data_IF_627886270877
#
_entry.id   IF_627886270877
#
_cell.length_a   1.000
_cell.length_b   1.000
_cell.length_c   1.000
_cell.angle_alpha   90.00
_cell.angle_beta   90.00
_cell.angle_gamma   90.00
#
_symmetry.space_group_name_H-M   'P 1'
#
loop_
_entity.id
_entity.type
_entity.pdbx_description
1 polymer ?
#
# COMPACT_ATOMS: atom_id res chain seq x y z
N UNK A 1 0.61 21.54 -0.67
CA UNK A 1 0.85 20.24 1.02
C UNK A 1 1.96 20.50 1.73
N UNK A 2 3.07 21.27 1.36
CA UNK A 2 4.43 21.36 1.78
C UNK A 2 4.09 21.86 3.44
N UNK A 3 5.03 21.14 4.52
CA UNK A 3 5.47 21.73 5.66
C UNK A 3 5.36 22.84 5.72
N UNK A 4 4.80 23.83 6.85
CA UNK A 4 5.17 24.94 7.44
C UNK A 4 6.71 24.98 7.55
N UNK A 5 6.99 24.06 8.30
CA UNK A 5 8.15 24.14 8.96
C UNK A 5 8.86 22.65 8.40
N UNK A 6 9.95 22.41 8.23
CA UNK A 6 10.90 21.37 8.19
C UNK A 6 11.87 21.15 9.71
N UNK A 7 11.88 19.54 10.06
CA UNK A 7 12.72 19.31 11.19
C UNK A 7 14.00 19.66 10.79
N UNK A 8 15.19 19.69 11.30
CA UNK A 8 16.65 19.70 11.47
C UNK A 8 17.03 18.54 11.37
N UNK A 9 18.28 18.24 10.49
CA UNK A 9 18.84 17.27 9.57
C UNK A 9 19.49 16.16 11.17
N UNK A 10 18.46 14.86 11.00
CA UNK A 10 18.47 13.58 11.82
C UNK A 10 19.27 12.65 11.12
N UNK A 11 20.81 11.99 11.42
CA UNK A 11 21.09 11.17 10.81
C UNK A 11 20.46 9.54 10.76
N UNK A 12 19.71 9.27 11.34
CA UNK A 12 18.53 8.14 11.76
C UNK A 12 17.50 8.44 10.60
N UNK A 13 17.47 9.58 10.26
CA UNK A 13 16.21 10.10 9.26
C UNK A 13 16.06 10.42 7.96
N UNK A 14 15.81 10.37 7.15
CA UNK A 14 15.02 10.89 5.56
C UNK A 14 13.65 11.68 5.94
N UNK A 15 13.49 12.93 5.13
CA UNK A 15 13.18 13.49 5.52
C UNK A 15 12.60 14.20 4.21
N UNK A 16 10.96 14.08 3.89
CA UNK A 16 10.70 14.58 2.90
C UNK A 16 10.08 16.13 2.51
N UNK A 17 9.56 16.33 1.80
CA UNK A 17 9.06 18.11 1.44
C UNK A 17 8.02 18.11 2.48
N UNK A 18 7.18 16.66 2.25
CA UNK A 18 5.86 16.73 3.47
C UNK A 18 5.75 16.74 5.03
N UNK A 19 7.34 17.02 4.97
CA UNK A 19 7.56 16.64 6.62
C UNK A 19 7.45 15.00 7.05
N UNK A 20 7.22 14.56 6.28
CA UNK A 20 7.60 13.08 6.59
C UNK A 20 8.99 12.01 7.14
N UNK A 21 8.94 11.66 7.95
CA UNK A 21 9.97 11.56 8.47
C UNK A 21 9.89 9.79 8.12
N UNK A 22 10.81 9.16 7.65
CA UNK A 22 11.30 7.49 7.42
C UNK A 22 12.65 7.34 7.91
N UNK A 23 12.85 6.39 9.00
CA UNK A 23 13.87 6.03 9.23
C UNK A 23 15.07 5.48 7.91
N UNK A 24 16.66 5.35 8.60
CA UNK A 24 16.98 4.48 6.84
C UNK A 24 17.10 3.36 7.52
N UNK A 25 16.97 2.85 8.61
CA UNK A 25 16.80 1.82 8.72
C UNK A 25 15.46 0.48 8.45
N UNK A 26 14.66 1.52 7.59
CA UNK A 26 13.87 0.82 6.66
C UNK A 26 13.95 0.89 5.40
N UNK A 27 15.07 1.59 5.03
CA UNK A 27 15.60 1.44 3.70
C UNK A 27 16.64 0.92 3.73
N UNK A 28 16.80 0.20 3.96
CA UNK A 28 18.38 -1.30 3.74
C UNK A 28 18.87 -0.91 2.16
N UNK A 29 17.87 -0.81 1.40
CA UNK A 29 18.40 -0.77 -0.05
C UNK A 29 19.13 0.45 -0.45
N UNK A 30 18.50 1.92 0.52
CA UNK A 30 19.19 3.24 0.23
C UNK A 30 20.51 3.53 0.41
N UNK A 31 21.24 4.54 -0.56
CA UNK A 31 22.77 5.10 -0.08
C UNK A 31 22.46 5.90 1.20
N UNK A 32 23.54 4.79 1.71
CA UNK A 32 24.39 6.29 2.96
C UNK A 32 23.84 7.36 3.05
N UNK A 33 24.03 8.22 1.90
CA UNK A 33 23.56 9.87 1.60
C UNK A 33 22.24 10.11 1.56
N UNK A 34 21.07 9.17 1.69
CA UNK A 34 20.52 9.74 2.48
C UNK A 34 20.01 10.39 3.50
N UNK A 35 20.75 9.38 4.44
CA UNK A 35 20.89 9.45 6.03
C UNK A 35 20.92 10.97 6.41
N UNK A 36 19.95 11.59 7.47
CA UNK A 36 20.38 13.48 8.05
C UNK A 36 19.77 14.35 6.23
N UNK A 37 19.43 13.69 5.10
CA UNK A 37 18.65 14.40 4.31
C UNK A 37 17.45 15.10 4.48
N UNK A 38 16.86 16.33 4.18
CA UNK A 38 15.61 17.11 4.56
C UNK A 38 15.75 17.29 3.00
N UNK A 39 14.33 17.12 2.31
CA UNK A 39 14.22 17.35 0.48
C UNK A 39 12.99 18.49 0.73
N UNK A 40 13.18 20.02 0.20
CA UNK A 40 12.63 21.10 0.10
C UNK A 40 12.11 20.90 -0.93
N UNK A 41 12.32 20.33 -1.87
CA UNK A 41 12.16 20.65 -3.12
C UNK A 41 10.77 19.96 -3.77
N UNK A 42 9.75 20.26 -4.42
CA UNK A 42 8.96 19.63 -5.77
C UNK A 42 9.07 20.22 -7.48
N UNK A 43 9.02 18.73 -7.84
CA UNK A 43 8.27 17.62 -7.65
C UNK A 43 9.52 16.69 -6.75
N UNK A 44 9.05 15.62 -5.82
CA UNK A 44 9.88 14.81 -5.78
C UNK A 44 10.26 13.97 -6.76
N UNK A 45 11.80 13.65 -7.06
CA UNK A 45 11.70 13.17 -8.38
C UNK A 45 11.69 11.60 -7.93
N UNK A 46 11.62 10.50 -8.34
CA UNK A 46 11.58 9.36 -8.36
C UNK A 46 13.06 8.89 -7.63
N UNK A 47 12.69 8.40 -6.84
CA UNK A 47 14.22 8.55 -5.66
C UNK A 47 14.54 7.01 -5.71
N UNK A 48 13.90 6.03 -5.75
CA UNK A 48 14.16 5.17 -6.30
C UNK A 48 14.39 4.10 -4.86
N UNK A 49 13.76 4.99 -3.90
CA UNK A 49 14.20 4.03 -2.60
C UNK A 49 12.87 4.26 -1.55
N UNK A 50 11.51 4.97 -2.12
CA UNK A 50 10.96 4.75 -1.12
C UNK A 50 9.57 4.58 -2.28
N UNK A 51 9.22 5.41 -2.64
CA UNK A 51 8.35 4.62 -4.24
C UNK A 51 8.61 5.73 -5.15
N UNK A 52 7.86 5.31 -5.83
CA UNK A 52 7.89 6.11 -7.68
C UNK A 52 7.21 7.56 -7.82
N UNK A 53 7.17 8.25 -8.06
CA UNK A 53 6.75 9.72 -7.98
C UNK A 53 4.97 9.85 -8.60
N UNK A 54 4.39 8.73 -9.29
CA UNK A 54 2.87 8.07 -9.57
C UNK A 54 2.10 7.93 -8.17
N UNK A 55 2.89 7.53 -7.57
CA UNK A 55 1.81 7.10 -6.51
C UNK A 55 2.08 8.43 -5.00
N UNK A 56 2.67 9.25 -5.72
CA UNK A 56 2.60 10.29 -4.97
C UNK A 56 1.46 11.10 -4.90
N UNK A 57 1.45 10.86 -6.73
CA UNK A 57 0.87 11.76 -7.44
C UNK A 57 -1.15 11.36 -7.39
N UNK A 58 -1.31 9.99 -6.95
CA UNK A 58 -1.98 9.36 -6.27
C UNK A 58 -2.60 9.62 -4.90
N UNK A 59 -1.77 9.75 -4.12
CA UNK A 59 -2.17 10.27 -2.99
C UNK A 59 -2.43 11.58 -3.22
N UNK A 60 -1.93 12.40 -3.45
CA UNK A 60 -2.20 14.09 -3.88
C UNK A 60 -3.76 14.15 -4.32
N UNK A 61 -4.09 13.07 -5.10
CA UNK A 61 -5.21 13.21 -5.93
C UNK A 61 -6.62 12.52 -5.06
N UNK A 62 -6.18 11.75 -4.36
CA UNK A 62 -6.88 11.01 -2.78
C UNK A 62 -7.27 12.70 -2.02
N UNK A 63 -6.54 12.79 -1.48
CA UNK A 63 -6.53 13.81 -0.38
C UNK A 63 -7.29 15.41 -1.10
N UNK A 64 -6.78 15.52 -2.12
CA UNK A 64 -7.92 16.72 -3.06
C UNK A 64 -9.38 16.46 -2.89
N UNK A 65 -9.39 14.87 -3.27
CA UNK A 65 -11.34 14.98 -3.72
C UNK A 65 -11.90 14.96 -2.14
N UNK A 66 -11.23 14.65 -0.73
CA UNK A 66 -11.38 14.50 0.68
C UNK A 66 -12.09 15.79 0.67
N UNK A 67 -13.01 15.96 1.55
CA UNK A 67 -14.55 16.95 2.35
C UNK A 67 -13.60 17.42 3.66
N UNK A 68 -14.05 16.66 4.44
CA UNK A 68 -14.02 16.52 5.96
C UNK A 68 -13.27 15.96 6.81
N UNK A 69 -13.61 14.31 5.77
CA UNK A 69 -12.73 12.92 6.37
C UNK A 69 -12.04 12.43 5.59
N UNK A 70 -11.06 12.15 5.60
CA UNK A 70 -9.62 11.10 4.85
C UNK A 70 -9.65 9.90 5.37
N UNK A 71 -9.78 8.86 4.73
CA UNK A 71 -9.61 7.00 4.65
C UNK A 71 -9.14 6.92 3.47
N UNK A 72 -7.86 6.17 4.61
CA UNK A 72 -6.25 4.97 3.78
C UNK A 72 -6.52 3.97 3.58
N UNK A 73 -6.74 2.85 3.25
CA UNK A 73 -6.81 1.54 3.32
C UNK A 73 -5.28 1.44 2.34
N UNK A 74 -3.60 0.72 3.38
CA UNK A 74 -3.05 0.36 2.41
C UNK A 74 -2.53 -0.84 2.62
N UNK A 75 -2.26 -2.03 1.51
CA UNK A 75 -2.39 -3.00 1.47
C UNK A 75 -0.76 -3.57 1.21
N UNK A 76 0.07 -4.85 2.00
CA UNK A 76 0.62 -4.85 1.74
C UNK A 76 1.62 -3.28 2.14
N UNK A 77 1.84 -2.90 2.81
CA UNK A 77 1.82 -2.15 3.76
C UNK A 77 3.81 -1.90 4.01
N UNK A 78 4.16 -2.58 4.44
CA UNK A 78 5.62 -2.14 4.59
C UNK A 78 5.96 -1.66 6.01
N UNK A 79 6.06 -0.22 5.80
CA UNK A 79 6.59 0.68 6.85
C UNK A 79 5.31 1.52 6.59
N UNK A 80 4.09 1.25 6.08
CA UNK A 80 2.93 2.43 5.72
C UNK A 80 2.96 3.41 5.57
N UNK A 81 4.17 3.87 4.53
CA UNK A 81 4.47 4.86 3.69
C UNK A 81 3.38 5.88 3.69
N UNK A 82 2.17 5.39 2.69
CA UNK A 82 0.37 6.13 2.40
C UNK A 82 0.53 6.27 3.03
N UNK A 83 -0.21 5.18 4.61
CA UNK A 83 -0.80 5.14 5.35
C UNK A 83 -0.32 6.83 6.24
N UNK A 84 0.92 6.84 6.55
CA UNK A 84 1.35 7.76 7.54
C UNK A 84 1.39 9.07 6.92
N UNK A 85 1.79 9.27 5.53
CA UNK A 85 1.87 10.09 4.77
C UNK A 85 0.34 11.12 4.44
N UNK A 86 -0.48 10.05 4.14
CA UNK A 86 -1.91 10.52 4.05
C UNK A 86 -2.47 10.90 5.41
N UNK A 87 -2.33 10.63 6.44
CA UNK A 87 -2.76 11.00 7.94
C UNK A 87 -2.12 12.30 8.40
N UNK A 88 -0.86 12.40 8.10
CA UNK A 88 0.04 13.83 8.14
C UNK A 88 -0.22 15.01 7.00
N UNK A 89 -0.81 14.53 6.05
CA UNK A 89 -1.12 15.32 5.15
C UNK A 89 -2.41 15.67 4.96
N UNK A 90 -3.73 14.73 5.63
CA UNK A 90 -4.88 15.15 5.65
C UNK A 90 -4.99 15.78 6.90
N UNK A 91 -4.22 15.67 8.36
CA UNK A 91 -4.77 16.76 9.22
C UNK A 91 -3.85 18.40 9.03
N UNK A 92 -2.96 18.46 8.48
CA UNK A 92 -2.68 19.52 7.87
C UNK A 92 -3.66 20.92 7.05
N UNK A 93 -4.43 19.70 6.91
CA UNK A 93 -6.11 20.15 6.00
C UNK A 93 -6.99 20.55 6.70
N UNK A 94 -6.86 19.77 7.77
CA UNK A 94 -8.22 20.29 8.89
C UNK A 94 -9.14 18.76 9.12
N UNK A 95 -8.54 17.44 8.27
CA UNK A 95 -9.72 16.75 7.73
C UNK A 95 -9.38 15.77 9.15
N UNK A 96 -10.88 15.25 9.24
CA UNK A 96 -10.44 13.57 10.28
C UNK A 96 -9.95 12.67 9.70
N UNK A 97 -8.85 11.93 10.16
CA UNK A 97 -8.05 11.11 9.30
C UNK A 97 -8.24 9.59 10.15
N UNK A 98 -7.98 8.30 9.13
CA UNK A 98 -8.33 7.16 9.45
C UNK A 98 -7.10 6.12 8.02
N UNK A 99 -6.57 5.51 8.52
CA UNK A 99 -5.96 4.82 8.13
C UNK A 99 -5.70 2.95 8.56
N UNK A 100 -5.86 2.43 7.73
CA UNK A 100 -5.80 0.97 7.84
C UNK A 100 -4.65 0.44 6.95
N UNK A 101 -3.61 -0.28 7.60
CA UNK A 101 -2.20 -0.76 6.89
C UNK A 101 -1.96 -2.15 7.49
N UNK A 102 -2.58 -2.96 6.44
CA UNK A 102 -1.93 -4.51 6.41
C UNK A 102 -0.67 -5.15 5.60
N UNK A 103 -0.39 -5.59 6.72
CA UNK A 103 1.07 -6.47 6.66
C UNK A 103 1.30 -7.50 7.08
N UNK A 104 1.49 -8.41 6.46
CA UNK A 104 1.94 -9.99 7.20
C UNK A 104 3.12 -10.18 7.49
N UNK A 105 4.22 -9.47 6.94
CA UNK A 105 5.84 -9.81 7.87
C UNK A 105 5.47 -8.95 9.08
N UNK A 106 6.04 -9.83 9.65
CA UNK A 106 5.87 -9.43 11.81
C UNK A 106 6.88 -7.93 11.72
N UNK A 107 8.41 -7.83 11.13
CA UNK A 107 9.17 -7.22 11.25
C UNK A 107 8.66 -5.51 10.44
N UNK A 108 8.58 -5.86 9.40
CA UNK A 108 7.46 -4.53 8.75
C UNK A 108 6.44 -4.33 9.09
N UNK A 109 5.26 -4.70 9.86
CA UNK A 109 4.23 -4.28 10.32
C UNK A 109 4.76 -3.68 11.91
N UNK A 110 6.06 -3.89 12.44
CA UNK A 110 6.76 -3.43 13.52
C UNK A 110 7.44 -1.86 12.99
N UNK A 111 7.84 -1.71 11.84
CA UNK A 111 8.31 -0.73 11.26
C UNK A 111 6.97 -0.30 10.65
N UNK A 112 5.69 -0.17 10.49
CA UNK A 112 4.72 0.72 10.18
C UNK A 112 4.16 1.37 11.68
N UNK A 113 4.44 0.83 12.77
CA UNK A 113 4.01 1.04 14.37
C UNK A 113 5.06 2.16 14.32
N UNK A 114 6.29 2.13 14.30
CA UNK A 114 7.57 2.87 14.10
C UNK A 114 7.58 3.75 13.44
N UNK A 115 7.27 3.63 12.28
CA UNK A 115 6.68 5.35 11.35
C UNK A 115 5.86 6.11 11.67
N UNK A 116 4.41 5.24 12.21
CA UNK A 116 3.52 6.30 12.98
C UNK A 116 3.89 7.15 13.73
N UNK A 117 4.95 6.52 14.80
CA UNK A 117 5.28 7.00 16.10
C UNK A 117 6.25 7.86 15.99
N UNK A 118 7.27 8.04 15.21
CA UNK A 118 8.17 8.68 14.42
C UNK A 118 7.78 10.03 13.88
N UNK A 119 5.94 9.95 13.01
CA UNK A 119 5.69 11.10 12.77
C UNK A 119 4.33 12.18 13.36
N UNK A 120 4.70 11.10 14.83
CA UNK A 120 3.15 11.77 15.62
C UNK A 120 2.10 10.80 15.37
N UNK A 121 2.13 9.41 14.80
CA UNK A 121 1.05 9.19 14.31
C UNK A 121 0.30 8.42 15.23
N UNK A 122 -0.96 8.62 15.76
CA UNK A 122 -1.23 7.24 17.04
C UNK A 122 -1.59 6.13 16.19
N UNK A 123 -1.14 5.00 16.62
CA UNK A 123 -1.20 3.56 15.95
C UNK A 123 -1.62 2.71 16.88
N UNK A 124 -2.51 1.57 16.19
CA UNK A 124 -2.87 0.74 17.06
C UNK A 124 -2.47 -0.90 16.16
N UNK A 125 -1.14 -1.86 17.17
CA UNK A 125 -1.02 -3.18 15.95
C UNK A 125 -2.15 -3.97 16.56
N UNK A 126 -3.32 -4.39 15.75
CA UNK A 126 -3.92 -6.11 15.86
C UNK A 126 -2.95 -6.92 15.31
N UNK A 127 -2.92 -8.34 15.84
CA UNK A 127 -2.51 -9.32 16.03
C UNK A 127 -3.43 -10.41 16.47
N UNK A 128 -3.31 -11.63 15.88
CA UNK A 128 -4.23 -12.77 16.23
C UNK A 128 -4.74 -13.85 15.17
N UNK A 129 -6.05 -14.45 15.48
CA UNK A 129 -5.83 -15.49 14.55
C UNK A 129 -7.06 -14.44 13.20
N UNK A 130 -7.38 -14.82 12.06
CA UNK A 130 -8.27 -14.39 11.48
C UNK A 130 -9.45 -14.11 12.00
N UNK A 131 -9.93 -14.77 12.66
CA UNK A 131 -11.49 -14.11 13.50
C UNK A 131 -11.04 -13.40 14.06
N UNK A 132 -10.53 -13.11 15.00
CA UNK A 132 -10.04 -12.23 15.99
C UNK A 132 -9.93 -10.96 15.42
N UNK A 133 -8.97 -11.03 14.17
CA UNK A 133 -8.67 -9.70 13.41
C UNK A 133 -9.52 -8.60 13.02
N UNK A 134 -10.64 -9.90 12.23
CA UNK A 134 -12.04 -9.29 11.79
C UNK A 134 -12.97 -8.85 13.27
N UNK A 135 -13.12 -9.18 14.01
CA UNK A 135 -14.13 -9.09 15.29
C UNK A 135 -13.51 -7.51 15.48
N UNK A 136 -11.89 -7.64 15.93
CA UNK A 136 -11.40 -6.42 16.36
C UNK A 136 -11.48 -4.83 15.29
N UNK A 137 -11.60 -5.37 13.94
CA UNK A 137 -11.83 -4.43 12.92
C UNK A 137 -13.23 -4.06 12.96
N UNK A 138 -13.81 -4.26 13.35
CA UNK A 138 -15.65 -4.43 13.05
C UNK A 138 -15.40 -3.42 14.60
N UNK A 139 -15.05 -3.75 15.80
CA UNK A 139 -14.55 -2.89 17.12
C UNK A 139 -14.37 -1.51 16.55
N UNK A 140 -13.63 -1.09 15.74
CA UNK A 140 -12.74 -0.19 15.51
C UNK A 140 -11.78 0.35 16.53
N UNK A 141 -11.34 1.51 16.60
CA UNK A 141 -10.26 1.79 17.29
C UNK A 141 -10.14 3.41 17.04
N UNK A 142 -9.91 4.13 18.15
CA UNK A 142 -9.74 5.62 18.64
C UNK A 142 -7.94 5.91 17.66
N UNK A 143 -7.28 5.10 17.59
CA UNK A 143 -6.00 5.48 16.78
C UNK A 143 -6.16 6.12 15.52
N UNK A 144 -5.07 6.93 14.98
CA UNK A 144 -5.75 7.31 13.69
C UNK A 144 -4.63 6.17 12.23
N UNK A 145 -4.32 5.30 12.76
CA UNK A 145 -3.77 4.26 12.09
C UNK A 145 -4.11 3.01 12.61
N UNK A 146 -4.78 1.82 12.30
CA UNK A 146 -4.71 0.75 12.59
C UNK A 146 -3.79 -0.14 11.28
N UNK A 147 -2.65 -1.11 12.83
CA UNK A 147 -1.82 -1.89 11.53
C UNK A 147 -2.50 -2.88 12.00
N UNK A 148 -2.70 -4.16 10.60
CA UNK A 148 -3.24 -5.46 11.22
C UNK A 148 -1.75 -6.39 10.12
N UNK A 149 -1.44 -7.10 11.21
CA UNK A 149 -0.33 -7.81 10.93
C UNK A 149 -0.95 -9.41 10.02
N UNK A 150 -1.38 -9.15 9.33
CA UNK A 150 -2.15 -10.01 7.88
C UNK A 150 -1.66 -9.90 6.62
N UNK A 151 -1.99 -11.08 6.30
CA UNK A 151 -2.08 -10.83 4.79
C UNK A 151 -3.40 -10.42 4.30
N UNK A 152 -3.85 -9.14 2.99
CA UNK A 152 -5.01 -9.31 2.68
C UNK A 152 -4.96 -10.00 1.53
N UNK A 153 -6.76 -10.47 1.74
CA UNK A 153 -7.41 -11.58 0.98
C UNK A 153 -8.69 -11.48 0.12
N UNK A 154 -8.92 -11.98 -0.68
CA UNK A 154 -10.26 -12.01 -1.35
C UNK A 154 -11.47 -12.59 -0.07
N UNK A 155 -10.75 -13.32 1.00
CA UNK A 155 -11.61 -14.47 2.23
C UNK A 155 -10.87 -14.11 3.22
N UNK A 156 -11.66 -14.05 4.23
CA UNK A 156 -10.67 -14.54 5.59
C UNK A 156 -10.58 -15.84 5.85
N UNK A 157 -9.17 -16.05 5.90
CA UNK A 157 -8.61 -17.41 5.84
C UNK A 157 -6.88 -17.33 6.73
N UNK A 158 -6.37 -18.20 6.45
CA UNK A 158 -4.70 -18.46 6.91
C UNK A 158 -4.09 -18.98 5.22
N UNK A 159 -2.71 -18.21 5.19
CA UNK A 159 -2.56 -18.53 3.95
C UNK A 159 -0.93 -18.45 3.98
N UNK A 160 -0.31 -19.03 3.33
CA UNK A 160 1.58 -19.37 3.26
C UNK A 160 1.97 -17.78 2.92
N UNK A 161 3.17 -17.70 3.75
CA UNK A 161 3.70 -16.26 3.28
C UNK A 161 5.26 -16.66 3.53
N UNK A 162 6.39 -16.21 2.65
CA UNK A 162 7.63 -16.08 2.67
C UNK A 162 8.35 -15.75 3.56
N UNK A 163 9.29 -16.82 4.35
CA UNK A 163 10.16 -15.90 5.23
C UNK A 163 11.14 -14.90 4.34
N UNK A 164 11.04 -13.57 4.87
CA UNK A 164 12.11 -12.65 4.16
C UNK A 164 12.99 -12.16 4.99
N UNK A 165 14.30 -11.71 3.84
CA UNK A 165 15.52 -11.46 4.44
C UNK A 165 15.29 -9.68 5.04
N UNK A 166 15.66 -8.79 5.87
CA UNK A 166 15.31 -7.63 5.98
C UNK A 166 15.30 -6.60 4.57
N UNK A 167 16.22 -6.33 3.86
CA UNK A 167 16.42 -6.10 2.39
C UNK A 167 15.27 -6.77 1.47
N UNK A 168 14.38 -7.45 2.05
CA UNK A 168 13.29 -8.11 0.81
C UNK A 168 11.98 -7.74 1.26
N UNK A 169 11.85 -6.69 0.16
CA UNK A 169 10.41 -5.75 -0.01
C UNK A 169 9.56 -6.75 -0.72
N UNK A 170 10.02 -7.49 -1.71
CA UNK A 170 8.80 -8.36 -2.82
C UNK A 170 8.36 -9.71 -1.91
N UNK A 171 8.03 -9.48 -0.75
CA UNK A 171 6.95 -10.56 -0.48
C UNK A 171 5.37 -11.03 -0.73
N UNK A 172 5.15 -11.87 -1.45
CA UNK A 172 3.47 -12.21 -1.65
C UNK A 172 3.38 -13.66 -1.31
N UNK A 173 1.90 -13.66 -1.16
CA UNK A 173 1.44 -14.71 -0.47
C UNK A 173 1.47 -16.05 -1.53
N UNK A 174 1.99 -17.32 -0.93
CA UNK A 174 2.07 -17.84 -1.65
C UNK A 174 0.67 -18.72 -2.29
N UNK A 175 0.34 -18.72 -3.90
CA UNK A 175 -0.48 -19.04 -4.43
C UNK A 175 -0.48 -20.44 -5.34
N UNK A 176 1.23 -20.66 -5.52
CA UNK A 176 1.59 -22.20 -6.33
C UNK A 176 1.77 -23.19 -5.62
N UNK A 177 0.57 -24.14 -5.06
CA UNK A 177 0.87 -25.42 -3.92
C UNK A 177 1.93 -26.06 -5.06
N UNK A 178 2.48 -26.67 -4.19
CA UNK A 178 3.86 -27.61 -4.36
C UNK A 178 4.95 -27.12 -4.95
N UNK A 179 5.71 -26.26 -5.17
CA UNK A 179 6.53 -25.17 -5.63
C UNK A 179 7.16 -24.74 -4.15
N UNK A 180 8.51 -24.68 -4.14
CA UNK A 180 9.25 -23.98 -3.23
C UNK A 180 10.14 -22.88 -3.70
N UNK A 181 9.70 -22.28 -5.01
CA UNK A 181 10.09 -20.86 -5.64
C UNK A 181 8.79 -19.91 -6.09
N UNK A 182 9.53 -18.87 -5.41
CA UNK A 182 8.33 -17.62 -5.32
C UNK A 182 8.24 -17.25 -6.73
N UNK A 183 7.32 -16.12 -6.97
CA UNK A 183 6.90 -15.57 -8.23
C UNK A 183 8.64 -15.02 -9.14
N UNK A 184 9.28 -14.54 -8.58
CA UNK A 184 10.72 -13.87 -9.09
C UNK A 184 11.61 -15.03 -8.99
N UNK A 185 11.67 -16.16 -8.75
CA UNK A 185 12.34 -17.36 -8.86
C UNK A 185 13.38 -17.85 -7.52
N UNK A 186 12.95 -16.98 -6.43
CA UNK A 186 13.80 -17.58 -5.38
C UNK A 186 13.02 -18.75 -4.18
N UNK A 187 13.68 -19.73 -3.68
CA UNK A 187 13.57 -20.89 -3.26
C UNK A 187 13.56 -19.89 -1.49
N UNK A 188 12.77 -20.08 -1.02
CA UNK A 188 12.05 -19.37 0.05
C UNK A 188 11.18 -20.50 0.78
N UNK A 189 11.87 -20.30 2.17
CA UNK A 189 11.03 -21.32 3.57
C UNK A 189 9.37 -20.30 3.77
N UNK A 190 8.57 -20.88 4.06
CA UNK A 190 7.18 -20.38 4.71
C UNK A 190 6.67 -20.67 5.72
N UNK A 191 6.01 -19.35 6.04
CA UNK A 191 4.99 -19.86 7.46
C UNK A 191 3.48 -19.52 7.00
N UNK A 192 2.89 -19.76 7.75
CA UNK A 192 1.37 -19.51 8.10
C UNK A 192 1.14 -17.76 8.39
N UNK A 193 0.28 -17.55 8.14
CA UNK A 193 -0.40 -16.20 8.30
C UNK A 193 -1.67 -15.73 8.77
N UNK A 194 -2.31 -15.32 9.41
CA UNK A 194 -3.46 -14.85 8.93
C UNK A 194 -3.70 -13.86 8.07
N UNK A 195 -5.33 -14.11 7.31
CA UNK A 195 -5.11 -13.14 5.99
C UNK A 195 -6.83 -13.31 6.57
N UNK A 196 -7.43 -11.13 6.06
CA UNK A 196 -8.24 -11.16 6.06
C UNK A 196 -8.86 -9.90 5.18
N UNK A 197 -9.86 -10.59 4.98
CA UNK A 197 -10.97 -10.08 3.93
C UNK A 197 -10.95 -8.79 3.12
N UNK A 198 -10.59 -8.18 1.93
CA UNK A 198 -11.33 -6.90 1.34
C UNK A 198 -12.21 -6.31 1.88
N UNK A 199 -13.02 -7.25 1.92
CA UNK A 199 -14.53 -6.80 2.63
C UNK A 199 -14.87 -6.63 4.30
N UNK A 200 -13.67 -7.08 4.66
CA UNK A 200 -13.73 -6.88 6.36
C UNK A 200 -12.77 -5.40 6.50
N UNK A 201 -11.89 -4.87 5.90
CA UNK A 201 -11.03 -4.26 5.72
C UNK A 201 -11.66 -2.43 5.17
N UNK A 202 -12.53 -2.51 4.77
CA UNK A 202 -13.73 -1.94 3.99
C UNK A 202 -14.78 -1.82 4.71
N UNK A 203 -14.84 -2.30 5.48
CA UNK A 203 -16.29 -2.28 6.34
C UNK A 203 -15.91 -1.20 7.29
N UNK A 204 -16.74 -0.10 7.02
CA UNK A 204 -16.30 1.19 7.86
C UNK A 204 -17.85 2.01 7.20
N UNK A 205 -18.40 2.89 8.25
CA UNK A 205 -19.40 3.51 8.00
C UNK A 205 -19.04 5.19 6.60
N UNK A 206 -17.92 5.00 6.66
CA UNK A 206 -17.06 6.04 5.77
C UNK A 206 -16.29 5.85 4.73
N UNK A 207 -16.75 5.87 3.29
CA UNK A 207 -16.26 5.30 2.32
C UNK A 207 -14.42 5.40 2.10
N UNK A 208 -13.67 4.81 1.64
CA UNK A 208 -12.03 4.93 1.75
C UNK A 208 -12.04 5.64 0.51
N UNK A 209 -11.31 6.80 1.04
CA UNK A 209 -10.88 7.72 -0.10
C UNK A 209 -9.59 6.96 -1.25
N UNK A 210 -8.91 6.45 -0.61
CA UNK A 210 -8.17 5.84 -1.30
C UNK A 210 -7.86 4.35 -1.05
N UNK A 211 -7.65 3.41 -1.47
CA UNK A 211 -7.24 1.93 -1.30
C UNK A 211 -5.84 2.02 -2.49
N UNK A 212 -5.01 1.88 -1.49
CA UNK A 212 -3.52 1.59 -1.97
C UNK A 212 -3.42 0.18 -1.71
N UNK A 213 -2.90 -0.21 -2.79
CA UNK A 213 -2.71 -2.21 -3.22
C UNK A 213 -1.10 -2.55 -3.96
N UNK A 214 -0.23 -2.88 -3.05
CA UNK A 214 0.82 -3.48 -3.58
C UNK A 214 1.13 -4.55 -2.89
N UNK A 215 1.13 -5.77 -3.49
CA UNK A 215 0.88 -7.63 -2.97
C UNK A 215 1.94 -8.12 -4.13
N UNK A 216 2.61 -7.51 -4.45
CA UNK A 216 3.76 -8.11 -5.07
C UNK A 216 2.97 -9.40 -6.18
N UNK A 217 2.28 -9.37 -7.24
CA UNK A 217 2.05 -10.37 -8.26
C UNK A 217 0.71 -10.95 -7.69
N UNK A 218 0.03 -10.89 -6.95
CA UNK A 218 -1.58 -11.26 -6.40
C UNK A 218 -2.62 -10.44 -6.52
N UNK A 219 -2.16 -8.84 -7.09
CA UNK A 219 -3.49 -8.14 -6.86
C UNK A 219 -4.47 -8.61 -7.92
N UNK A 220 -4.52 -8.95 -9.01
CA UNK A 220 -5.43 -9.43 -9.57
C UNK A 220 -6.33 -10.81 -8.56
N UNK A 221 -5.55 -11.83 -7.90
CA UNK A 221 -6.31 -12.73 -7.32
C UNK A 221 -6.81 -11.83 -5.79
N UNK A 222 -6.16 -10.73 -5.43
CA UNK A 222 -6.89 -10.19 -4.29
C UNK A 222 -8.63 -9.27 -5.01
N UNK A 223 -7.85 -8.73 -6.09
CA UNK A 223 -9.36 -7.07 -6.54
C UNK A 223 -9.97 -8.05 -7.27
N UNK A 224 -9.86 -8.94 -7.76
CA UNK A 224 -10.99 -9.13 -9.20
C UNK A 224 -12.04 -9.84 -8.09
N UNK A 225 -12.29 -11.07 -7.02
CA UNK A 225 -13.17 -11.18 -6.47
C UNK A 225 -13.81 -10.60 -5.71
N UNK A 226 -13.17 -8.96 -4.94
CA UNK A 226 -13.50 -8.47 -4.14
C UNK A 226 -14.00 -7.08 -4.80
N UNK A 227 -14.17 -7.09 -5.91
CA UNK A 227 -14.36 -6.00 -6.73
C UNK A 227 -15.83 -5.04 -6.32
N UNK A 228 -17.10 -6.39 -5.96
CA UNK A 228 -18.70 -5.65 -5.50
C UNK A 228 -17.91 -4.53 -4.30
N UNK A 229 -17.26 -5.54 -3.71
CA UNK A 229 -17.59 -4.53 -1.82
C UNK A 229 -16.00 -3.15 -2.10
N UNK A 230 -15.11 -3.25 -3.23
CA UNK A 230 -14.16 -1.90 -3.52
C UNK A 230 -15.13 -1.10 -3.81
N UNK A 231 -16.23 -1.65 -5.36
CA UNK A 231 -16.71 -0.64 -6.08
C UNK A 231 -18.22 -0.24 -5.03
N UNK A 232 -18.37 -0.57 -3.96
CA UNK A 232 -19.37 -0.35 -2.78
C UNK A 232 -18.56 0.85 -2.18
N UNK A 233 -17.38 1.14 -1.87
CA UNK A 233 -16.91 1.50 -0.71
C UNK A 233 -15.67 2.09 -1.25
N UNK A 234 -14.77 2.26 -2.21
CA UNK A 234 -13.50 2.98 -2.73
C UNK A 234 -13.85 3.77 -3.53
N UNK A 235 -13.28 5.37 -3.53
CA UNK A 235 -13.53 6.06 -4.05
C UNK A 235 -12.12 6.01 -5.34
N UNK A 236 -10.92 5.72 -4.89
CA UNK A 236 -9.82 5.90 -5.94
C UNK A 236 -9.32 4.51 -4.99
N UNK A 237 -8.12 3.96 -6.30
CA UNK A 237 -7.52 2.70 -6.22
C UNK A 237 -6.03 2.58 -6.63
N UNK A 238 -5.58 2.95 -6.01
CA UNK A 238 -3.61 2.75 -6.49
C UNK A 238 -3.14 1.50 -6.61
N UNK A 239 -2.46 0.88 -7.66
CA UNK A 239 -2.55 -0.32 -7.50
C UNK A 239 -1.04 -0.07 -8.21
N UNK A 240 0.32 -1.20 -7.45
CA UNK A 240 1.13 -1.24 -8.33
C UNK A 240 0.49 -2.93 -8.70
N UNK A 241 2.06 -2.54 -9.77
CA UNK A 241 1.36 -4.18 -11.02
C UNK A 241 2.67 -4.69 -11.25
N UNK A 242 3.43 -6.17 -10.80
CA UNK A 242 4.07 -6.50 -10.87
C UNK A 242 4.53 -7.48 -12.48
N UNK A 243 3.76 -7.25 -13.50
CA UNK A 243 3.51 -7.87 -14.72
C UNK A 243 2.45 -7.16 -15.55
N UNK A 244 2.68 -7.36 -16.95
CA UNK A 244 2.01 -6.91 -17.96
C UNK A 244 0.51 -7.42 -17.77
N UNK A 245 0.28 -8.69 -17.59
CA UNK A 245 -0.54 -9.48 -18.09
C UNK A 245 -1.22 -9.22 -16.47
N UNK A 246 -0.94 -8.89 -15.63
CA UNK A 246 -2.38 -8.28 -14.85
C UNK A 246 -2.77 -6.62 -14.68
N UNK A 247 -1.61 -5.81 -15.15
CA UNK A 247 -2.06 -4.88 -15.94
C UNK A 247 -3.71 -4.81 -16.64
N UNK A 248 -3.34 -5.71 -17.99
CA UNK A 248 -4.44 -5.97 -18.92
C UNK A 248 -5.25 -6.41 -18.29
N UNK A 249 -5.18 -7.15 -17.28
CA UNK A 249 -6.59 -8.14 -16.30
C UNK A 249 -7.33 -7.00 -15.76
N UNK A 250 -6.73 -5.83 -14.87
CA UNK A 250 -7.30 -5.26 -14.03
C UNK A 250 -7.74 -4.00 -14.95
N UNK A 251 -6.96 -4.16 -16.17
CA UNK A 251 -7.89 -3.18 -17.24
C UNK A 251 -9.35 -3.18 -17.72
N UNK A 252 -9.06 -4.12 -18.17
CA UNK A 252 -10.36 -5.22 -18.50
C UNK A 252 -11.07 -4.97 -17.54
N UNK A 253 -11.14 -6.04 -16.48
CA UNK A 253 -12.33 -6.12 -15.73
C UNK A 253 -12.94 -4.58 -14.93
N UNK A 254 -11.99 -3.79 -14.09
CA UNK A 254 -12.76 -2.50 -13.73
C UNK A 254 -12.65 -1.53 -15.11
N UNK A 255 -12.64 -1.16 -15.90
CA UNK A 255 -13.47 -0.45 -17.35
C UNK A 255 -14.76 -1.29 -18.07
N UNK A 256 -14.61 -2.41 -17.65
CA UNK A 256 -16.04 -3.16 -17.67
C UNK A 256 -16.92 -2.85 -16.53
N UNK A 257 -16.58 -2.50 -15.31
CA UNK A 257 -17.20 -2.22 -14.65
C UNK A 257 -17.47 -0.43 -14.17
N UNK A 258 -17.26 0.20 -15.69
CA UNK A 258 -17.67 1.58 -15.13
C UNK A 258 -16.50 2.50 -14.34
N UNK A 259 -15.21 2.02 -14.31
CA UNK A 259 -14.22 2.41 -13.31
C UNK A 259 -13.46 3.24 -14.68
N UNK A 260 -12.99 5.01 -14.46
CA UNK A 260 -11.91 5.67 -14.85
C UNK A 260 -10.67 4.98 -14.63
N UNK A 261 -9.87 5.03 -15.60
CA UNK A 261 -8.36 4.88 -15.72
C UNK A 261 -8.10 6.22 -15.64
N UNK A 262 -6.99 6.64 -14.45
CA UNK A 262 -6.77 8.10 -14.29
C UNK A 262 -5.04 8.05 -14.61
N UNK A 263 -4.14 7.37 -14.09
CA UNK A 263 -3.27 6.94 -14.60
C UNK A 263 -2.58 5.77 -15.12
N UNK A 264 -2.54 5.91 -15.60
CA UNK A 264 -1.38 4.48 -16.54
C UNK A 264 0.06 4.54 -16.78
N UNK A 265 0.70 3.92 -15.23
CA UNK A 265 2.07 4.35 -16.19
C UNK A 265 2.87 2.62 -15.82
N UNK A 266 2.73 2.01 -17.04
CA UNK A 266 2.82 1.14 -17.15
C UNK A 266 4.25 -0.23 -16.77
N UNK A 267 4.40 -1.46 -15.84
CA UNK A 267 5.97 -1.82 -15.58
C UNK A 267 6.98 -2.05 -16.96
N UNK A 268 7.77 -1.67 -16.62
CA UNK A 268 9.04 -2.00 -18.31
C UNK A 268 9.26 -3.29 -17.65
N UNK A 269 9.09 -4.19 -18.80
CA UNK A 269 9.44 -6.04 -18.78
C UNK A 269 10.84 -5.77 -19.82
N UNK A 270 11.95 -6.48 -19.43
CA UNK A 270 13.17 -6.77 -20.15
C UNK A 270 13.18 -8.40 -20.38
N UNK A 271 13.40 -8.79 -21.47
CA UNK A 271 13.17 -10.41 -21.71
C UNK A 271 14.29 -10.82 -20.78
N UNK A 272 14.25 -12.15 -20.24
CA UNK A 272 15.29 -12.72 -19.51
C UNK A 272 14.97 -14.69 -19.95
N UNK A 273 16.48 -15.22 -20.00
CA UNK A 273 16.47 -16.35 -20.14
C UNK A 273 16.84 -16.78 -19.22
N UNK A 274 16.71 -16.55 -18.10
CA UNK A 274 17.40 -16.94 -16.51
C UNK A 274 15.88 -16.83 -15.71
N UNK A 275 15.24 -15.92 -15.81
CA UNK A 275 13.79 -16.32 -15.19
C UNK A 275 13.29 -15.59 -15.77
N UNK A 276 12.50 -16.66 -17.35
CA UNK A 276 10.98 -16.84 -18.19
C UNK A 276 10.08 -16.94 -17.58
N UNK A 277 9.57 -15.93 -17.34
CA UNK A 277 8.03 -15.45 -16.72
C UNK A 277 7.64 -14.04 -16.74
N UNK A 278 6.82 -14.10 -16.82
CA UNK A 278 6.17 -12.16 -17.18
C UNK A 278 6.65 -11.27 -16.02
N UNK A 279 6.55 -12.12 -14.35
CA UNK A 279 7.19 -11.38 -13.37
C UNK A 279 8.43 -11.02 -13.78
N UNK A 280 9.60 -12.61 -14.32
CA UNK A 280 10.88 -12.69 -14.14
C UNK A 280 11.27 -11.39 -15.15
N UNK A 281 10.10 -11.17 -16.37
CA UNK A 281 10.71 -10.21 -17.10
C UNK A 281 10.78 -8.66 -16.56
N UNK A 282 9.72 -8.07 -15.40
CA UNK A 282 9.50 -6.93 -14.80
C UNK A 282 11.21 -6.79 -14.39
N UNK A 283 11.36 -5.19 -14.37
CA UNK A 283 12.46 -4.71 -13.98
C UNK A 283 12.28 -3.30 -13.29
N UNK A 284 11.00 -3.24 -13.69
CA UNK A 284 10.07 -1.77 -12.55
C UNK A 284 8.81 -1.97 -12.91
N UNK A 285 8.42 -1.53 -12.18
CA UNK A 285 7.14 -2.06 -11.44
C UNK A 285 5.98 -0.92 -11.74
N UNK A 286 4.79 -1.18 -12.47
CA UNK A 286 3.52 0.01 -12.81
C UNK A 286 2.95 0.49 -11.84
N UNK A 287 2.18 1.37 -12.13
CA UNK A 287 1.36 2.03 -11.08
C UNK A 287 0.11 2.31 -12.22
N UNK A 288 -1.11 1.95 -11.18
CA UNK A 288 -2.33 2.47 -11.94
C UNK A 288 -3.27 3.19 -11.34
N UNK A 289 -3.66 4.38 -11.27
CA UNK A 289 -5.13 5.19 -10.62
C UNK A 289 -6.32 4.82 -11.18
N UNK A 290 -7.02 4.31 -10.72
CA UNK A 290 -8.70 4.25 -10.54
C UNK A 290 -9.57 5.09 -9.97
N UNK A 291 -10.16 5.26 -10.77
CA UNK A 291 -11.49 6.32 -9.85
C UNK A 291 -12.87 5.70 -10.42
N UNK A 292 -13.65 5.60 -9.22
CA UNK A 292 -15.10 4.78 -9.24
C UNK A 292 -15.72 6.45 -8.68
N UNK A 293 -16.52 6.29 -10.39
CA UNK A 293 -17.29 7.64 -10.92
C UNK A 293 -18.63 7.59 -9.90
N UNK A 294 -19.20 6.10 -9.65
CA UNK A 294 -20.10 6.48 -8.78
C UNK A 294 -20.27 7.14 -7.54
N UNK A 295 -18.97 7.22 -7.19
CA UNK A 295 -18.99 7.56 -5.79
C UNK A 295 -18.48 8.79 -5.54
N UNK A 296 -18.76 9.66 -6.28
CA UNK A 296 -18.40 11.04 -7.04
C UNK A 296 -19.68 11.87 -6.57
N UNK A 297 -19.65 13.40 -5.77
CA UNK A 297 -20.54 13.87 -5.52
C UNK A 297 -21.45 14.59 -6.79
N UNK A 298 -21.10 14.66 -7.71
CA UNK A 298 -21.54 15.61 -8.84
C UNK A 298 -21.75 14.72 -10.36
N UNK A 299 -21.68 13.03 -9.93
CA UNK A 299 -21.65 12.03 -11.03
C UNK A 299 -23.07 11.65 -11.08
N UNK A 300 -24.17 12.21 -12.05
CA UNK A 300 -25.44 11.78 -11.76
C UNK A 300 -25.22 10.89 -12.58
N UNK A 301 -26.34 10.01 -11.86
CA UNK A 301 -26.47 8.46 -11.78
C UNK A 301 -27.54 8.04 -12.37
#
# INVERSE_FOLDING_TARGET
MRADSLPDPDPDFYVDWKGVRTRIAMLPWAPAALAGQVTTTLPIPDDGYRSEDVEYACLAAALQGADTTFRIVEVGAGWAPWCVAGIVLGRRRGLRVRGVAVEADKLRAGWAMQHAADNAVTAELLTGTPEELVARLQEGTEAELTVVQAAAWHETTTLSFPDLDEGDMGGAVWTLPGTDVDYRGAHLTHHEVPAVSLRALLADDTLTDLLHVDVQGVECDLLLPASDDIQAQVRLMAIGTSDRLSEGRLQQHFLARGWGLRIDDPCTAVFSMTHPTLAGFTVQDGTQLWENPFLRPDFPG
#
